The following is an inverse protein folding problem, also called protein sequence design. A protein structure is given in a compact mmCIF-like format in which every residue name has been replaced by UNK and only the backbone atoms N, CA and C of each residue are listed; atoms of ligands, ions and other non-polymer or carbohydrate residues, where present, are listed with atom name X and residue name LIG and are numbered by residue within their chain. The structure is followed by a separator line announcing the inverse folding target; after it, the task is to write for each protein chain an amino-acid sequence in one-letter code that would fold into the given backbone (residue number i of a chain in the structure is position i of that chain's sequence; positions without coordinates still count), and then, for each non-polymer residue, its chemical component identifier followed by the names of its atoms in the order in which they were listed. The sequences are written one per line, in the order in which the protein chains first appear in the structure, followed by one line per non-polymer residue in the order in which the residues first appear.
data_IF_425955905839
#
_entry.id   IF_425955905839
#
_cell.length_a   1.000
_cell.length_b   1.000
_cell.length_c   1.000
_cell.angle_alpha   90.00
_cell.angle_beta   90.00
_cell.angle_gamma   90.00
#
_symmetry.space_group_name_H-M   'P 1'
#
loop_
_entity.id
_entity.type
_entity.pdbx_description
1 polymer ?
#
# COMPACT_ATOMS: atom_id res chain seq x y z
N UNK A 1 -3.83 2.69 20.88
CA UNK A 1 -4.08 2.13 19.70
C UNK A 1 -2.82 2.83 18.87
N UNK A 2 -1.37 2.11 18.55
CA UNK A 2 -0.57 2.97 17.27
C UNK A 2 -1.46 2.80 15.62
N UNK A 3 -0.87 4.26 15.53
CA UNK A 3 -1.15 4.32 13.99
C UNK A 3 0.41 4.69 13.31
N UNK A 4 0.38 4.20 11.82
CA UNK A 4 1.66 4.49 11.51
C UNK A 4 1.19 5.13 10.29
N UNK A 5 2.04 6.20 10.08
CA UNK A 5 2.20 6.66 8.24
C UNK A 5 3.15 5.98 7.18
N UNK A 6 3.15 5.32 6.27
CA UNK A 6 4.18 5.55 5.55
C UNK A 6 4.14 6.15 4.26
N UNK A 7 5.56 7.05 4.11
CA UNK A 7 6.04 8.04 3.28
C UNK A 7 6.89 7.15 2.48
N UNK A 8 6.77 6.94 1.38
CA UNK A 8 7.52 6.41 0.25
C UNK A 8 7.34 7.32 -1.12
N UNK A 9 8.97 6.92 -1.89
CA UNK A 9 8.93 7.14 -3.18
C UNK A 9 8.15 6.45 -3.91
N UNK A 10 7.16 6.92 -4.83
CA UNK A 10 6.23 6.50 -5.32
C UNK A 10 7.24 6.30 -6.89
N UNK A 11 6.94 4.73 -7.28
CA UNK A 11 7.69 4.41 -8.33
C UNK A 11 6.12 4.90 -9.87
N UNK A 12 6.17 5.84 -10.33
CA UNK A 12 5.22 6.41 -11.36
C UNK A 12 4.81 5.53 -12.20
N UNK A 13 3.56 5.25 -11.92
CA UNK A 13 2.88 4.14 -12.96
C UNK A 13 3.12 2.41 -12.71
N UNK A 14 3.64 2.00 -11.57
CA UNK A 14 4.37 0.58 -11.36
C UNK A 14 4.05 0.34 -10.38
N UNK A 15 2.86 -0.05 -10.21
CA UNK A 15 2.45 -1.04 -9.32
C UNK A 15 3.33 -2.14 -8.63
N UNK A 16 3.85 -3.05 -9.45
CA UNK A 16 4.74 -4.11 -8.61
C UNK A 16 6.23 -3.49 -7.73
N UNK A 17 6.78 -2.57 -8.37
CA UNK A 17 7.48 -2.30 -7.91
C UNK A 17 7.48 -1.44 -6.18
N UNK A 18 6.29 -0.44 -6.56
CA UNK A 18 5.50 0.20 -5.51
C UNK A 18 5.13 -0.91 -4.23
N UNK A 19 4.67 -2.38 -4.72
CA UNK A 19 4.28 -2.96 -3.29
C UNK A 19 5.28 -3.88 -2.83
N UNK A 20 6.74 -3.62 -4.15
CA UNK A 20 8.03 -4.52 -3.49
C UNK A 20 8.73 -3.36 -2.33
N UNK A 21 8.20 -2.09 -2.72
CA UNK A 21 8.89 -1.51 -1.87
C UNK A 21 8.07 -1.00 -0.50
N UNK A 22 6.85 -1.34 -0.38
CA UNK A 22 6.19 -1.00 0.85
C UNK A 22 5.72 -2.55 1.72
N UNK A 23 6.01 -3.25 1.41
CA UNK A 23 6.24 -4.13 1.72
C UNK A 23 6.96 -4.80 3.02
N UNK A 24 8.23 -4.44 2.93
CA UNK A 24 9.09 -4.59 4.00
C UNK A 24 8.47 -2.87 5.43
N UNK A 25 8.34 -2.22 4.80
CA UNK A 25 8.01 -0.78 5.02
C UNK A 25 6.85 -1.32 6.32
N UNK A 26 5.78 -1.71 5.73
CA UNK A 26 4.21 -2.06 6.42
C UNK A 26 4.88 -3.12 7.35
N UNK A 27 5.73 -4.27 7.00
CA UNK A 27 6.25 -4.93 7.69
C UNK A 27 7.23 -4.42 9.23
N UNK A 28 7.57 -3.79 9.27
CA UNK A 28 9.25 -2.87 9.91
C UNK A 28 7.62 -1.90 10.94
N UNK A 29 6.26 -1.12 10.09
CA UNK A 29 5.46 -0.56 11.44
C UNK A 29 5.02 -1.27 11.90
N UNK A 30 4.08 -2.41 11.86
CA UNK A 30 3.85 -3.29 12.03
C UNK A 30 4.27 -4.07 13.57
N UNK A 31 5.64 -4.17 13.20
CA UNK A 31 6.82 -5.31 14.42
C UNK A 31 7.21 -3.91 15.27
N UNK A 32 6.81 -2.43 15.18
CA UNK A 32 6.88 -1.17 16.13
C UNK A 32 5.51 -1.25 16.65
N UNK A 33 5.16 -1.96 16.33
CA UNK A 33 3.55 -2.09 17.62
C UNK A 33 2.08 -1.60 16.95
N UNK A 34 2.35 -1.07 15.28
CA UNK A 34 1.12 -0.30 14.59
C UNK A 34 0.03 -1.15 14.66
N UNK A 35 -0.79 -0.89 14.83
CA UNK A 35 -2.75 -1.77 14.52
C UNK A 35 -3.32 -0.88 13.64
N UNK A 36 -2.94 -0.17 13.11
CA UNK A 36 -3.58 0.63 12.01
C UNK A 36 -1.99 1.54 11.19
N UNK A 37 -2.18 1.05 9.85
CA UNK A 37 -0.83 1.52 9.03
C UNK A 37 -2.02 2.12 7.64
N UNK A 38 -1.64 3.64 7.36
CA UNK A 38 -2.00 4.20 6.26
C UNK A 38 -1.01 4.52 5.64
N UNK A 39 -1.06 4.18 4.16
CA UNK A 39 -0.62 4.62 3.29
C UNK A 39 -0.63 5.77 2.31
N UNK A 40 -0.07 6.42 2.00
CA UNK A 40 -0.07 7.54 0.95
C UNK A 40 -0.94 7.23 0.03
N UNK A 41 -1.61 8.35 -0.42
CA UNK A 41 -3.02 8.31 -1.58
C UNK A 41 -1.92 8.14 -2.95
N UNK A 42 -2.95 7.45 -3.92
CA UNK A 42 -2.54 6.36 -5.15
C UNK A 42 -1.01 5.50 -4.59
N UNK A 43 -1.08 5.24 -3.69
CA UNK A 43 0.54 4.39 -3.59
C UNK A 43 0.62 3.67 -4.37
N UNK A 44 0.01 3.17 -5.07
CA UNK A 44 0.33 2.04 -6.15
C UNK A 44 0.73 2.31 -7.44
N UNK A 45 0.71 3.44 -7.69
CA UNK A 45 0.88 4.25 -9.10
C UNK A 45 0.82 5.23 -9.54
N UNK A 46 1.11 6.28 -7.97
CA UNK A 46 1.56 7.85 -8.41
C UNK A 46 -0.06 8.51 -9.38
N UNK A 47 0.25 9.41 -9.05
CA UNK A 47 -0.88 10.61 -9.55
C UNK A 47 -0.76 10.67 -10.99
N UNK A 48 -0.95 9.61 -11.66
CA UNK A 48 -1.40 9.52 -13.16
C UNK A 48 -2.41 9.78 -13.57
N UNK A 49 -2.53 10.73 -14.40
CA UNK A 49 -3.85 11.07 -15.34
C UNK A 49 -4.53 10.16 -16.33
N UNK A 50 -3.54 9.80 -16.41
CA UNK A 50 -4.32 8.03 -17.56
C UNK A 50 -4.94 7.17 -16.78
N UNK A 51 -5.89 7.52 -16.70
CA UNK A 51 -7.11 6.57 -16.15
C UNK A 51 -7.26 5.30 -17.06
N UNK A 52 -7.64 5.40 -18.29
CA UNK A 52 -7.50 3.77 -18.88
C UNK A 52 -6.47 2.96 -18.60
N UNK A 53 -5.30 3.76 -18.32
CA UNK A 53 -3.98 2.56 -18.07
C UNK A 53 -4.11 1.80 -16.67
N UNK A 54 -4.29 2.83 -15.63
CA UNK A 54 -4.15 2.72 -14.09
C UNK A 54 -5.46 2.07 -13.52
N UNK A 55 -6.41 2.29 -13.99
CA UNK A 55 -7.93 1.46 -13.55
C UNK A 55 -7.64 0.30 -13.28
N UNK A 56 -8.10 -0.35 -12.00
CA UNK A 56 -8.12 -1.85 -11.86
C UNK A 56 -9.27 -1.73 -11.63
N UNK A 57 -9.77 -3.00 -11.79
CA UNK A 57 -11.47 -3.92 -11.07
C UNK A 57 -11.54 -3.29 -10.09
N UNK A 58 -12.67 -3.77 -9.14
CA UNK A 58 -13.01 -3.98 -8.20
C UNK A 58 -12.12 -6.15 -8.01
N UNK A 59 -11.56 -5.19 -6.99
CA UNK A 59 -10.69 -6.48 -6.56
C UNK A 59 -9.34 -7.05 -7.23
N UNK A 60 -8.76 -5.82 -7.68
CA UNK A 60 -7.68 -5.64 -8.48
C UNK A 60 -6.29 -5.80 -7.39
N UNK A 61 -4.96 -5.70 -8.23
CA UNK A 61 -4.19 -5.87 -7.48
C UNK A 61 -3.48 -5.30 -6.60
N UNK A 62 -3.99 -3.63 -6.82
CA UNK A 62 -3.61 -2.77 -5.32
C UNK A 62 -4.65 -3.30 -4.28
N UNK A 63 -6.04 -3.53 -4.42
CA UNK A 63 -6.72 -3.98 -3.16
C UNK A 63 -5.99 -5.33 -2.74
N UNK A 64 -5.46 -6.39 -3.22
CA UNK A 64 -5.40 -7.59 -2.90
C UNK A 64 -4.09 -7.44 -1.94
N UNK A 65 -3.40 -6.35 -2.63
CA UNK A 65 -1.96 -6.37 -1.86
C UNK A 65 -2.46 -5.41 -0.55
N UNK A 66 -3.34 -5.14 -0.26
CA UNK A 66 -3.74 -4.19 0.83
C UNK A 66 -4.24 -5.25 1.54
N UNK A 67 -5.08 -6.58 1.30
CA UNK A 67 -5.85 -7.84 2.20
C UNK A 67 -4.63 -8.61 2.62
N UNK A 68 -3.95 -8.81 1.76
CA UNK A 68 -2.53 -9.44 2.17
C UNK A 68 -1.35 -8.98 3.00
N UNK A 69 -1.39 -8.31 3.15
CA UNK A 69 -0.50 -7.05 3.97
C UNK A 69 -0.80 -6.83 5.55
N UNK A 70 -2.78 -6.38 5.86
CA UNK A 70 -3.36 -6.74 6.63
C UNK A 70 -3.35 -7.98 7.06
N UNK A 71 -3.59 -9.11 6.47
CA UNK A 71 -3.69 -10.47 6.84
C UNK A 71 -2.23 -10.86 7.25
N UNK A 72 -0.87 -10.71 6.96
CA UNK A 72 0.11 -11.22 6.79
C UNK A 72 0.60 -10.85 8.50
N UNK A 73 0.04 -9.26 8.68
CA UNK A 73 0.50 -9.05 9.74
C UNK A 73 -0.39 -8.56 10.92
N UNK A 74 -2.05 -8.66 10.86
CA UNK A 74 -2.91 -8.64 11.89
C UNK A 74 -2.90 -7.32 12.12
N UNK A 75 -3.08 -6.26 11.35
CA UNK A 75 -3.41 -4.83 10.88
C UNK A 75 -4.44 -4.60 10.17
N UNK A 76 -5.07 -3.20 10.67
CA UNK A 76 -5.82 -2.60 9.76
C UNK A 76 -4.70 -1.71 8.97
N UNK A 77 -5.41 -1.39 7.24
CA UNK A 77 -4.33 -0.75 6.67
C UNK A 77 -5.19 -0.48 5.60
N UNK A 78 -4.98 1.06 5.37
CA UNK A 78 -5.63 1.95 4.46
C UNK A 78 -4.78 2.61 2.89
N UNK A 79 -4.67 2.84 1.59
CA UNK A 79 -4.29 3.23 1.02
C UNK A 79 -5.20 3.76 -0.15
#
# INVERSE_FOLDING_TARGET
MRVAGVQHDIVWEDPDANFERLAPQIAAAAHSGARLIALTEMYSTGFSLDAARIAQPAGGPSRRFLVEQARRHDVWICG
#
